data_IF_684354318861
#
_entry.id   IF_684354318861
#
_cell.length_a   1.000
_cell.length_b   1.000
_cell.length_c   1.000
_cell.angle_alpha   90.00
_cell.angle_beta   90.00
_cell.angle_gamma   90.00
#
_symmetry.space_group_name_H-M   'P 1'
#
loop_
_entity.id
_entity.type
_entity.pdbx_description
1 polymer ?
#
# COMPACT_ATOMS: atom_id res chain seq x y z
N UNK A 1 -10.34 -10.29 -3.69
CA UNK A 1 -9.06 -10.86 -3.86
C UNK A 1 -8.88 -12.09 -2.68
N UNK A 2 -9.62 -13.36 -2.45
CA UNK A 2 -8.84 -14.32 -1.60
C UNK A 2 -7.86 -15.00 -1.71
N UNK A 3 -6.74 -15.00 -0.16
CA UNK A 3 -5.52 -15.39 -0.42
C UNK A 3 -4.43 -14.50 -1.31
N UNK A 4 -4.42 -12.95 -0.62
CA UNK A 4 -3.17 -12.30 -1.21
C UNK A 4 -2.95 -11.50 -0.45
N UNK A 5 -1.97 -11.27 0.05
CA UNK A 5 -1.65 -9.62 0.69
C UNK A 5 -1.62 -8.55 0.13
N UNK A 6 -2.48 -7.65 0.66
CA UNK A 6 -2.54 -6.36 -0.35
C UNK A 6 -1.28 -5.48 0.79
N UNK A 7 -0.63 -4.53 -0.03
CA UNK A 7 0.38 -3.75 0.36
C UNK A 7 -0.41 -2.27 0.12
N UNK A 8 -0.64 -1.41 1.03
CA UNK A 8 -0.94 -0.11 1.51
C UNK A 8 0.45 0.90 1.15
N UNK A 9 0.18 1.67 -0.20
CA UNK A 9 1.25 3.11 -0.22
C UNK A 9 0.05 3.46 -0.72
N UNK A 10 0.92 5.30 -0.25
CA UNK A 10 -0.11 6.57 -0.24
C UNK A 10 1.45 7.52 -0.48
N UNK A 11 1.28 8.89 -0.90
CA UNK A 11 2.17 9.94 -0.85
C UNK A 11 3.22 10.15 0.20
N UNK A 12 3.09 9.69 1.46
CA UNK A 12 4.07 9.63 3.03
C UNK A 12 3.76 8.49 3.56
N UNK A 13 2.99 7.48 3.62
CA UNK A 13 2.98 6.03 4.39
C UNK A 13 1.90 6.25 5.38
N UNK A 14 1.28 7.30 5.62
CA UNK A 14 0.58 8.40 6.95
C UNK A 14 -0.88 7.34 7.03
N UNK A 15 -1.66 7.50 5.44
CA UNK A 15 -3.05 7.04 5.16
C UNK A 15 -3.02 6.31 4.61
N UNK A 16 -2.03 5.17 3.91
CA UNK A 16 -1.85 3.76 4.52
C UNK A 16 -2.22 2.75 5.69
N UNK A 17 -1.79 3.20 6.91
CA UNK A 17 -2.19 3.37 8.26
C UNK A 17 -3.76 2.46 8.01
N UNK A 18 -4.54 4.04 7.99
CA UNK A 18 -5.99 3.76 8.36
C UNK A 18 -6.50 3.00 7.10
N UNK A 19 -6.08 2.92 5.96
CA UNK A 19 -6.58 1.95 4.69
C UNK A 19 -6.56 -0.02 5.37
N UNK A 20 -5.24 0.19 5.38
CA UNK A 20 -4.95 -1.44 6.19
C UNK A 20 -5.84 -1.93 7.55
N UNK A 21 -6.15 -0.80 8.38
CA UNK A 21 -6.72 -1.26 9.26
C UNK A 21 -8.19 -1.22 8.80
N UNK A 22 -8.54 -0.78 7.62
CA UNK A 22 -10.02 -0.64 7.51
C UNK A 22 -10.12 -2.43 6.54
N UNK A 23 -9.05 -2.38 5.83
CA UNK A 23 -9.40 -3.22 5.10
C UNK A 23 -9.24 -4.90 5.91
N UNK A 24 -8.31 -5.11 6.70
CA UNK A 24 -7.96 -5.88 7.95
C UNK A 24 -9.67 -6.20 8.72
N UNK A 25 -9.90 -5.21 8.86
CA UNK A 25 -11.64 -5.23 9.09
C UNK A 25 -12.41 -5.96 8.60
N UNK A 26 -12.14 -5.90 7.33
CA UNK A 26 -13.11 -6.91 6.05
C UNK A 26 -13.00 -8.66 6.18
N UNK A 27 -11.74 -8.35 6.37
CA UNK A 27 -10.84 -9.75 7.19
C UNK A 27 -9.85 -10.11 5.72
N UNK A 28 -9.56 -9.26 4.97
CA UNK A 28 -8.35 -8.95 4.12
C UNK A 28 -6.60 -8.88 5.01
N UNK A 29 -5.80 -9.71 4.72
CA UNK A 29 -3.92 -9.73 4.79
C UNK A 29 -3.63 -8.37 4.43
N UNK A 30 -4.17 -7.00 4.76
CA UNK A 30 -3.88 -5.70 4.93
C UNK A 30 -2.37 -5.17 5.10
N UNK A 31 -1.31 -4.88 4.64
CA UNK A 31 -0.18 -4.26 5.15
C UNK A 31 0.15 -2.72 4.91
N UNK A 32 0.24 -2.26 5.65
CA UNK A 32 0.89 -0.61 5.31
C UNK A 32 2.26 -0.61 5.35
N UNK A 33 2.37 0.26 4.02
CA UNK A 33 4.04 0.45 3.71
C UNK A 33 4.40 1.41 4.91
N UNK A 34 5.63 1.55 5.56
CA UNK A 34 6.18 2.75 6.20
C UNK A 34 6.65 4.07 4.58
N UNK A 35 7.43 3.33 3.76
CA UNK A 35 8.13 4.32 3.10
C UNK A 35 6.63 5.00 2.06
N UNK A 36 6.83 6.18 1.67
CA UNK A 36 6.24 7.18 0.52
C UNK A 36 5.98 7.12 -0.91
N UNK A 37 4.93 7.32 -1.58
CA UNK A 37 5.25 6.98 -2.79
C UNK A 37 7.12 7.31 -3.51
N UNK A 38 7.37 8.77 -3.05
CA UNK A 38 8.29 9.19 -3.52
C UNK A 38 9.95 8.07 -3.16
N UNK A 39 10.04 7.66 -2.11
CA UNK A 39 10.39 6.56 -1.43
C UNK A 39 10.73 5.38 -1.79
N UNK A 40 9.56 5.08 -2.67
CA UNK A 40 9.84 3.63 -3.54
C UNK A 40 9.65 3.79 -5.06
N UNK A 41 9.52 4.88 -5.61
CA UNK A 41 10.22 5.48 -6.97
C UNK A 41 11.93 5.40 -6.41
N UNK A 42 12.57 6.26 -5.71
CA UNK A 42 13.72 6.14 -5.45
C UNK A 42 14.32 4.46 -4.92
N UNK A 43 13.64 4.04 -4.43
CA UNK A 43 14.08 2.75 -4.48
C UNK A 43 13.97 1.48 -5.77
N UNK A 44 13.96 2.07 -6.73
CA UNK A 44 13.47 1.38 -8.20
C UNK A 44 12.27 0.37 -8.00
N UNK A 45 11.09 0.71 -7.92
CA UNK A 45 9.71 -0.04 -8.46
C UNK A 45 9.51 1.13 -8.89
N UNK A 46 8.67 0.40 -10.01
CA UNK A 46 8.18 1.13 -11.65
C UNK A 46 6.96 1.60 -11.14
N UNK A 47 6.60 2.58 -11.65
CA UNK A 47 4.90 3.29 -11.36
C UNK A 47 4.28 2.31 -12.32
N UNK A 48 3.20 2.21 -12.26
CA UNK A 48 2.37 1.80 -12.96
C UNK A 48 1.93 3.25 -14.23
N UNK A 49 2.09 2.50 -15.63
CA UNK A 49 1.19 3.17 -16.85
C UNK A 49 -0.32 3.60 -16.35
N UNK A 50 -0.29 5.09 -17.15
CA UNK A 50 -2.21 5.37 -16.90
C UNK A 50 -2.96 4.91 -18.35
N UNK A 51 -2.57 3.33 -18.77
CA UNK A 51 -3.51 2.97 -19.42
C UNK A 51 -4.61 2.18 -18.79
#
# INVERSE_FOLDING_TARGET
>A
PCNKIIYCHCLSGGRCLEAARILSSHGYDARALQPGYPDLIDAGFTQADSE
#
